data_IF_876635315782
#
_entry.id   IF_876635315782
#
_cell.length_a   1.000
_cell.length_b   1.000
_cell.length_c   1.000
_cell.angle_alpha   90.00
_cell.angle_beta   90.00
_cell.angle_gamma   90.00
#
_symmetry.space_group_name_H-M   'P 1'
#
loop_
_entity.id
_entity.type
_entity.pdbx_description
1 polymer ?
#
# COMPACT_ATOMS: atom_id res chain seq x y z
N UNK A 1 -24.78 -13.32 -12.74
CA UNK A 1 -23.35 -12.25 -12.99
C UNK A 1 -24.14 -11.05 -12.29
N UNK A 2 -23.18 -10.87 -11.09
CA UNK A 2 -23.38 -9.30 -10.27
C UNK A 2 -22.85 -9.77 -8.74
N UNK A 3 -22.08 -9.85 -7.95
CA UNK A 3 -21.54 -9.51 -6.90
C UNK A 3 -20.32 -8.30 -6.61
N UNK A 4 -20.10 -7.48 -7.12
CA UNK A 4 -18.82 -6.35 -7.68
C UNK A 4 -18.94 -6.32 -5.26
N UNK A 5 -17.98 -6.77 -4.68
CA UNK A 5 -17.57 -6.55 -3.78
C UNK A 5 -16.33 -5.58 -3.63
N UNK A 6 -16.80 -4.11 -4.07
CA UNK A 6 -16.09 -2.90 -3.36
C UNK A 6 -15.61 -2.83 -2.18
N UNK A 7 -14.61 -3.61 -1.70
CA UNK A 7 -14.12 -3.47 -0.93
C UNK A 7 -13.28 -2.23 -0.67
N UNK A 8 -14.44 -1.26 -0.07
CA UNK A 8 -13.11 0.37 0.83
C UNK A 8 -12.01 0.24 2.29
N UNK A 9 -11.39 -0.72 1.65
CA UNK A 9 -10.14 -0.66 2.86
C UNK A 9 -9.72 0.69 3.14
N UNK A 10 -10.32 0.94 4.55
CA UNK A 10 -10.53 2.27 5.26
C UNK A 10 -9.21 3.13 5.24
N UNK A 11 -9.42 4.54 4.58
CA UNK A 11 -8.49 5.58 4.48
C UNK A 11 -8.63 6.23 5.93
N UNK A 12 -7.35 5.92 6.53
CA UNK A 12 -7.14 7.18 7.67
C UNK A 12 -6.40 7.68 7.45
N UNK A 13 -6.63 8.86 7.62
CA UNK A 13 -6.01 10.18 7.08
C UNK A 13 -5.39 10.66 8.33
N UNK A 14 -3.61 10.77 8.36
CA UNK A 14 -3.15 11.11 9.22
C UNK A 14 -2.32 12.85 8.69
N UNK A 15 -3.29 13.65 9.06
CA UNK A 15 -3.14 14.94 9.40
C UNK A 15 -1.60 15.98 9.13
N UNK A 16 -1.87 16.38 7.46
CA UNK A 16 -0.84 17.45 7.41
C UNK A 16 -0.25 18.17 8.21
N UNK A 17 1.42 17.89 8.65
CA UNK A 17 1.79 18.90 9.14
C UNK A 17 3.42 18.42 8.56
N UNK A 18 4.26 19.47 8.11
CA UNK A 18 5.75 19.75 7.84
C UNK A 18 6.24 18.10 8.35
N UNK A 19 6.01 17.23 8.02
CA UNK A 19 7.21 16.34 8.92
C UNK A 19 8.64 15.45 7.50
N UNK A 20 9.59 15.50 7.85
CA UNK A 20 10.29 14.33 7.02
C UNK A 20 9.65 13.44 6.46
N UNK A 21 9.75 12.72 5.54
CA UNK A 21 9.02 11.56 4.31
C UNK A 21 9.53 10.81 5.65
N UNK A 22 8.89 9.58 5.62
CA UNK A 22 9.11 8.42 6.03
C UNK A 22 10.00 7.46 5.13
N UNK A 23 11.19 7.00 5.37
CA UNK A 23 11.94 6.26 4.57
C UNK A 23 10.88 5.06 3.78
N UNK A 24 11.25 4.79 2.57
CA UNK A 24 10.72 3.84 2.03
C UNK A 24 10.83 2.34 3.09
N UNK A 25 11.87 1.84 3.48
CA UNK A 25 11.97 1.11 4.28
C UNK A 25 11.16 1.11 5.65
N UNK A 26 10.59 1.95 5.69
CA UNK A 26 9.97 2.23 7.01
C UNK A 26 8.37 1.91 6.98
N UNK A 27 8.35 2.32 5.38
CA UNK A 27 6.71 2.42 4.88
C UNK A 27 6.72 0.69 4.73
N UNK A 28 7.73 0.46 3.59
CA UNK A 28 7.01 -0.88 3.56
C UNK A 28 7.03 -2.56 4.82
N UNK A 29 7.66 -1.51 5.77
CA UNK A 29 8.34 -2.40 7.10
C UNK A 29 6.52 -2.56 7.70
N UNK A 30 5.65 -1.16 7.68
CA UNK A 30 4.76 -1.19 7.76
C UNK A 30 3.46 -1.45 7.44
N UNK A 31 3.49 -1.82 5.68
CA UNK A 31 2.62 -2.09 4.98
C UNK A 31 2.60 -3.94 5.57
N UNK A 32 3.91 -4.39 5.00
CA UNK A 32 4.32 -6.43 5.79
C UNK A 32 3.45 -6.34 6.73
N UNK A 33 3.42 -5.51 8.27
CA UNK A 33 3.23 -5.89 9.30
C UNK A 33 1.88 -5.90 9.43
N UNK A 34 0.76 -5.03 8.54
CA UNK A 34 -0.29 -4.55 8.49
C UNK A 34 -1.34 -5.98 7.60
N UNK A 35 -0.28 -6.48 6.40
CA UNK A 35 -0.99 -7.17 5.37
C UNK A 35 -0.40 -8.87 6.31
N UNK A 36 0.29 -9.03 7.05
CA UNK A 36 1.10 -10.42 7.73
C UNK A 36 -0.56 -10.46 8.74
N UNK A 37 -1.17 -9.34 9.11
CA UNK A 37 -2.21 -10.25 9.99
C UNK A 37 -3.56 -10.87 9.54
N UNK A 38 -3.53 -10.69 7.81
CA UNK A 38 -4.56 -11.26 7.32
C UNK A 38 -3.92 -12.74 6.17
N UNK A 39 -2.22 -12.94 6.58
CA UNK A 39 -2.24 -14.12 5.94
C UNK A 39 -0.93 -13.97 5.50
N UNK A 40 -0.14 -15.03 5.27
CA UNK A 40 1.49 -15.39 5.20
C UNK A 40 1.95 -14.34 3.72
N UNK A 41 2.64 -13.35 4.79
CA UNK A 41 3.59 -12.77 3.68
C UNK A 41 4.76 -13.55 3.21
N UNK A 42 4.62 -13.70 1.40
CA UNK A 42 5.86 -14.50 1.19
C UNK A 42 6.72 -13.59 0.44
N UNK A 43 6.45 -12.51 0.06
CA UNK A 43 7.69 -11.02 -0.79
C UNK A 43 7.37 -9.94 -0.74
N UNK A 44 8.27 -9.28 -0.47
CA UNK A 44 7.64 -8.09 -0.72
C UNK A 44 9.06 -6.35 -1.32
N UNK A 45 8.64 -5.71 -1.81
CA UNK A 45 9.68 -4.95 -2.41
C UNK A 45 9.37 -3.35 -2.45
N UNK A 46 9.83 -1.95 -2.39
CA UNK A 46 9.50 -0.99 -2.56
C UNK A 46 10.52 -0.04 -3.23
N UNK A 47 10.40 0.82 -4.29
CA UNK A 47 11.09 1.54 -4.97
C UNK A 47 11.03 2.86 -3.75
N UNK A 48 12.59 3.37 -3.96
CA UNK A 48 12.93 4.33 -2.85
C UNK A 48 12.84 5.68 -3.20
N UNK A 49 12.70 5.97 -4.83
CA UNK A 49 12.32 6.76 -5.42
C UNK A 49 10.59 7.52 -5.17
N UNK A 50 10.51 8.72 -4.35
CA UNK A 50 9.28 9.36 -4.33
C UNK A 50 8.84 9.90 -5.70
N UNK A 51 7.37 9.38 -5.90
CA UNK A 51 6.88 9.94 -7.14
C UNK A 51 5.70 10.92 -6.62
N UNK A 52 5.29 12.02 -7.60
CA UNK A 52 3.73 13.14 -6.97
C UNK A 52 2.59 11.71 -7.26
N UNK A 53 1.69 12.28 -6.99
CA UNK A 53 0.70 11.78 -6.43
C UNK A 53 -0.16 11.91 -6.37
N UNK A 54 -1.48 12.18 -7.38
CA UNK A 54 -2.85 13.50 -7.09
C UNK A 54 -4.05 12.36 -7.69
N UNK A 55 -5.06 12.61 -6.71
CA UNK A 55 -5.91 11.71 -7.09
C UNK A 55 -7.26 12.47 -5.81
N UNK A 56 -8.26 13.34 -6.92
CA UNK A 56 -8.88 14.27 -6.27
C UNK A 56 -8.36 15.14 -5.90
N UNK A 57 -8.98 15.62 -4.43
CA UNK A 57 -8.57 16.41 -3.70
C UNK A 57 -7.24 16.34 -3.06
N UNK A 58 -6.98 15.05 -3.23
CA UNK A 58 -5.46 14.12 -2.45
C UNK A 58 -4.54 14.68 -3.41
N UNK A 59 -3.05 15.55 -3.01
CA UNK A 59 -1.91 15.82 -3.22
C UNK A 59 -0.92 15.17 -2.87
N UNK A 60 0.02 14.49 -2.76
CA UNK A 60 1.28 14.14 -1.99
C UNK A 60 2.62 13.42 -2.91
N UNK A 61 3.37 13.11 -2.21
CA UNK A 61 4.06 12.20 -2.64
C UNK A 61 4.08 10.57 -2.21
N UNK A 62 4.18 9.76 -3.20
CA UNK A 62 4.33 8.45 -2.48
C UNK A 62 5.82 7.64 -3.20
N UNK A 63 5.59 6.64 -2.54
CA UNK A 63 6.29 4.90 -2.48
C UNK A 63 5.43 4.25 -3.55
N UNK A 64 6.21 3.46 -4.12
CA UNK A 64 5.54 2.23 -5.15
C UNK A 64 6.07 0.95 -4.79
N UNK A 65 5.54 0.33 -4.34
CA UNK A 65 5.90 -1.31 -3.93
C UNK A 65 4.88 -2.18 -4.33
N UNK A 66 5.41 -3.53 -3.97
CA UNK A 66 4.67 -4.22 -3.58
C UNK A 66 4.80 -5.61 -2.88
N UNK A 67 3.81 -6.47 -3.29
CA UNK A 67 3.85 -7.83 -1.74
C UNK A 67 3.20 -8.82 -2.48
N UNK A 68 3.59 -10.26 -2.20
CA UNK A 68 3.08 -11.13 -2.19
C UNK A 68 2.46 -12.13 -1.02
N UNK A 69 0.98 -12.10 -1.26
CA UNK A 69 0.68 -12.87 0.07
C UNK A 69 -0.25 -14.39 -0.65
N UNK A 70 -0.33 -15.34 0.89
CA UNK A 70 -0.67 -16.46 0.79
C UNK A 70 -1.83 -16.77 0.84
N UNK A 71 -3.05 -16.82 0.14
CA UNK A 71 -4.56 -16.84 -0.17
C UNK A 71 -4.56 -18.02 -0.72
N UNK A 72 -5.41 -18.94 0.39
CA UNK A 72 -5.85 -20.44 0.03
C UNK A 72 -4.90 -21.35 -0.63
N UNK A 73 -3.77 -20.78 -0.06
CA UNK A 73 -2.43 -21.54 -0.48
C UNK A 73 -1.82 -21.65 -1.62
N UNK A 74 -2.64 -20.04 -2.69
CA UNK A 74 -1.65 -19.79 -4.03
C UNK A 74 -1.37 -18.05 -3.50
N UNK A 75 -0.11 -18.07 -3.79
CA UNK A 75 0.84 -16.75 -3.94
C UNK A 75 0.04 -15.62 -4.73
N UNK A 76 -0.59 -15.33 -4.08
CA UNK A 76 -1.40 -13.54 -4.70
C UNK A 76 -0.24 -12.72 -4.46
N UNK A 77 -0.35 -11.77 -5.40
CA UNK A 77 1.01 -10.70 -5.63
C UNK A 77 -0.23 -8.99 -6.12
N UNK A 78 0.65 -8.29 -5.06
CA UNK A 78 -0.11 -6.79 -5.11
C UNK A 78 0.90 -5.59 -5.27
N UNK A 79 0.15 -5.01 -5.85
CA UNK A 79 0.58 -3.43 -5.89
C UNK A 79 0.30 -2.94 -5.16
N UNK A 80 1.25 -1.67 -4.19
CA UNK A 80 0.16 -0.76 -3.65
C UNK A 80 1.49 0.65 -3.54
N UNK A 81 0.41 1.97 -3.03
CA UNK A 81 1.50 3.18 -3.82
C UNK A 81 1.06 3.46 -2.13
N UNK A 82 2.22 3.80 -1.16
CA UNK A 82 1.74 4.58 -0.28
C UNK A 82 2.60 5.97 0.39
N UNK A 83 1.39 6.79 0.71
CA UNK A 83 1.59 7.98 1.06
C UNK A 83 3.59 8.12 2.05
N UNK A 84 4.29 9.04 1.30
CA UNK A 84 5.55 9.40 2.05
C UNK A 84 5.88 9.83 3.19
N UNK A 85 4.60 10.71 3.30
CA UNK A 85 4.80 11.53 4.84
C UNK A 85 3.78 10.68 5.85
N UNK A 86 2.95 10.36 5.49
CA UNK A 86 1.89 9.79 6.62
C UNK A 86 2.97 7.80 6.93
N UNK A 87 2.80 7.33 5.85
CA UNK A 87 2.94 6.14 5.41
C UNK A 87 1.60 5.22 5.17
N UNK A 88 0.65 6.19 4.95
CA UNK A 88 -0.76 5.77 4.68
C UNK A 88 -0.94 5.26 3.30
N UNK A 89 -1.68 3.82 3.49
CA UNK A 89 -2.25 3.34 1.81
C UNK A 89 -3.00 4.07 1.10
N UNK A 90 -2.30 4.13 -0.52
CA UNK A 90 -3.08 5.31 -1.04
C UNK A 90 -4.17 4.32 -2.23
N UNK A 91 -3.38 3.47 -2.06
CA UNK A 91 -3.42 2.51 -3.51
C UNK A 91 -3.01 1.25 -3.02
N UNK A 92 -3.91 0.31 -3.51
CA UNK A 92 -3.87 -1.16 -3.46
C UNK A 92 -4.50 -1.83 -4.89
N UNK A 93 -3.57 -2.77 -5.65
CA UNK A 93 -4.30 -2.89 -6.76
C UNK A 93 -3.59 -4.98 -6.47
N UNK A 94 -4.54 -5.50 -6.46
CA UNK A 94 -4.29 -7.33 -6.62
C UNK A 94 -3.91 -7.52 -7.61
N UNK A 95 -3.14 -8.34 -8.03
CA UNK A 95 -2.79 -8.58 -10.09
C UNK A 95 -3.67 -9.77 -10.33
N UNK A 96 -4.36 -10.37 -11.16
CA UNK A 96 -4.93 -11.40 -11.92
C UNK A 96 -3.65 -11.97 -12.29
N UNK A 97 -3.23 -13.07 -12.41
CA UNK A 97 -2.54 -13.86 -13.38
C UNK A 97 -3.72 -14.13 -14.50
#
# INVERSE_FOLDING_TARGET
MTLGASGVAGFLAGKLFGKRPYSANRALKQIRRDFAKEGTITGSWIDHRQTPFQRFAVKTSAYQGGLTRLEDGEPVNYEFKVDAFTGSLLELKRLEN
#
